data_IF_811076386304
#
_entry.id   IF_811076386304
#
_cell.length_a   1.000
_cell.length_b   1.000
_cell.length_c   1.000
_cell.angle_alpha   90.00
_cell.angle_beta   90.00
_cell.angle_gamma   90.00
#
_symmetry.space_group_name_H-M   'P 1'
#
loop_
_entity.id
_entity.type
_entity.pdbx_description
1 polymer ?
#
# COMPACT_ATOMS: atom_id res chain seq x y z
N UNK A 1 -20.08 29.25 15.09
CA UNK A 1 -19.15 29.26 13.98
C UNK A 1 -18.15 27.80 14.01
N UNK A 2 -18.69 26.80 12.85
CA UNK A 2 -18.20 25.33 13.03
C UNK A 2 -16.73 25.33 12.46
N UNK A 3 -15.81 25.01 13.19
CA UNK A 3 -14.35 24.81 12.60
C UNK A 3 -14.20 24.30 11.20
N UNK A 4 -13.86 24.96 9.85
CA UNK A 4 -13.57 24.38 8.88
C UNK A 4 -12.62 23.32 8.73
N UNK A 5 -12.87 21.88 9.01
CA UNK A 5 -12.07 20.66 9.07
C UNK A 5 -11.24 20.30 7.08
N UNK A 6 -10.56 21.18 7.12
CA UNK A 6 -9.86 21.21 5.62
C UNK A 6 -9.35 19.75 5.37
N UNK A 7 -9.65 18.58 5.37
CA UNK A 7 -8.94 17.36 5.08
C UNK A 7 -7.53 17.91 4.41
N UNK A 8 -7.60 18.63 3.31
CA UNK A 8 -6.61 19.16 2.81
C UNK A 8 -6.53 21.15 2.36
N UNK A 9 -4.94 21.06 2.67
CA UNK A 9 -4.87 22.51 2.63
C UNK A 9 -5.25 23.07 1.16
N UNK A 10 -5.81 24.39 0.79
CA UNK A 10 -5.98 24.79 -0.28
C UNK A 10 -7.07 24.15 -1.45
N UNK A 11 -7.42 23.42 -0.79
CA UNK A 11 -8.86 22.38 -1.47
C UNK A 11 -10.17 23.85 -2.21
N UNK A 12 -10.59 23.52 -3.20
CA UNK A 12 -11.58 24.09 -3.34
C UNK A 12 -12.74 23.49 -3.54
N UNK A 13 -12.79 22.27 -2.89
CA UNK A 13 -13.66 21.22 -2.83
C UNK A 13 -14.85 21.59 -1.58
N UNK A 14 -15.70 21.75 -1.98
CA UNK A 14 -16.73 21.14 -0.84
C UNK A 14 -16.52 20.12 0.20
N UNK A 15 -16.97 19.86 1.58
CA UNK A 15 -16.60 18.95 2.28
C UNK A 15 -17.63 17.29 1.34
N UNK A 16 -18.84 17.83 1.46
CA UNK A 16 -19.60 16.67 0.80
C UNK A 16 -18.77 16.29 -0.55
N UNK A 17 -18.35 17.04 -1.69
CA UNK A 17 -17.40 16.55 -2.49
C UNK A 17 -15.98 15.55 -2.34
N UNK A 18 -15.82 15.99 -1.31
CA UNK A 18 -14.54 15.85 -0.90
C UNK A 18 -14.74 13.92 -0.23
N UNK A 19 -15.63 13.98 0.65
CA UNK A 19 -16.34 12.57 1.21
C UNK A 19 -16.99 11.78 -0.23
N UNK A 20 -17.14 12.32 -0.99
CA UNK A 20 -17.74 11.07 -2.07
C UNK A 20 -16.25 10.73 -2.86
N UNK A 21 -15.33 11.40 -3.20
CA UNK A 21 -14.00 11.16 -3.78
C UNK A 21 -13.32 10.14 -2.56
N UNK A 22 -13.50 10.15 -1.52
CA UNK A 22 -12.79 9.20 -0.54
C UNK A 22 -13.95 8.00 -0.48
N UNK A 23 -15.27 8.06 -0.80
CA UNK A 23 -15.80 6.64 -0.55
C UNK A 23 -15.50 5.60 -2.20
N UNK A 24 -15.64 6.60 -3.69
CA UNK A 24 -15.54 5.84 -4.30
C UNK A 24 -13.60 5.23 -4.14
N UNK A 25 -12.45 5.76 -3.53
CA UNK A 25 -11.69 5.74 -3.33
C UNK A 25 -11.18 4.20 -2.49
N UNK A 26 -12.00 4.16 -1.29
CA UNK A 26 -12.79 3.18 -1.08
C UNK A 26 -13.31 2.03 -1.26
N UNK A 27 -14.08 2.36 -2.36
CA UNK A 27 -14.58 0.90 -3.74
C UNK A 27 -13.62 0.50 -4.25
N UNK A 28 -12.34 1.19 -4.37
CA UNK A 28 -11.54 0.84 -5.04
C UNK A 28 -11.22 1.17 -6.67
N UNK A 29 -12.18 2.14 -6.64
CA UNK A 29 -12.48 3.02 -7.94
C UNK A 29 -11.53 3.53 -8.66
N UNK A 30 -11.31 2.91 -10.09
CA UNK A 30 -10.58 4.16 -10.72
C UNK A 30 -10.47 5.21 -10.89
N UNK A 31 -9.66 5.92 -10.81
CA UNK A 31 -9.67 7.51 -11.26
C UNK A 31 -10.55 8.18 -12.16
N UNK A 32 -10.51 7.33 -13.57
CA UNK A 32 -11.08 7.56 -15.06
C UNK A 32 -12.50 6.98 -14.51
N UNK A 33 -12.97 6.03 -13.87
CA UNK A 33 -14.74 6.37 -13.15
C UNK A 33 -14.83 6.99 -12.57
N UNK A 34 -14.21 7.57 -11.68
CA UNK A 34 -14.32 8.42 -10.63
C UNK A 34 -14.69 9.52 -11.11
N UNK A 35 -13.42 10.20 -12.21
CA UNK A 35 -13.88 11.19 -12.76
C UNK A 35 -14.58 11.44 -13.25
N UNK A 36 -15.16 10.30 -14.46
CA UNK A 36 -16.53 11.00 -15.14
C UNK A 36 -17.76 10.70 -14.10
N UNK A 37 -17.63 9.98 -12.97
CA UNK A 37 -19.20 9.95 -11.79
C UNK A 37 -19.07 11.55 -11.47
N UNK A 38 -18.39 12.34 -11.05
CA UNK A 38 -18.16 13.54 -10.19
C UNK A 38 -17.62 13.96 -11.15
N UNK A 39 -17.64 14.41 -12.71
CA UNK A 39 -17.77 15.26 -13.59
C UNK A 39 -16.62 16.51 -13.06
N UNK A 40 -15.14 15.89 -12.58
CA UNK A 40 -14.10 15.98 -11.66
C UNK A 40 -12.92 15.88 -13.17
N UNK A 41 -11.62 16.62 -12.85
CA UNK A 41 -10.93 15.92 -14.09
C UNK A 41 -9.92 14.95 -13.68
N UNK A 42 -9.64 13.96 -14.29
CA UNK A 42 -8.88 13.03 -14.20
C UNK A 42 -8.50 12.93 -13.58
N UNK A 43 -7.16 14.10 -13.31
CA UNK A 43 -5.63 14.27 -13.09
C UNK A 43 -5.91 15.02 -11.30
N UNK A 44 -7.46 15.33 -11.46
CA UNK A 44 -7.41 16.16 -10.00
C UNK A 44 -7.94 14.87 -9.37
N UNK A 45 -8.82 13.98 -9.30
CA UNK A 45 -8.92 12.57 -9.05
C UNK A 45 -7.78 12.03 -8.63
N UNK A 46 -6.65 12.27 -9.54
CA UNK A 46 -5.20 11.30 -9.92
C UNK A 46 -4.63 11.68 -8.19
N UNK A 47 -4.66 13.34 -8.59
CA UNK A 47 -3.90 13.96 -7.07
C UNK A 47 -4.64 13.73 -5.70
N UNK A 48 -5.85 13.67 -5.88
CA UNK A 48 -6.09 13.22 -4.45
C UNK A 48 -6.41 11.71 -4.32
N UNK A 49 -6.58 10.72 -4.65
CA UNK A 49 -5.88 9.05 -4.82
C UNK A 49 -4.64 9.41 -4.74
N UNK A 50 -3.30 10.11 -4.80
CA UNK A 50 -2.49 9.96 -4.51
C UNK A 50 -2.14 10.67 -3.14
N UNK A 51 -2.91 11.84 -3.06
CA UNK A 51 -2.62 12.22 -1.18
C UNK A 51 -3.59 11.19 -0.52
N UNK A 52 -4.49 10.50 -0.67
CA UNK A 52 -5.14 9.53 -0.09
C UNK A 52 -4.06 8.34 0.59
N UNK A 53 -3.40 8.05 -0.47
CA UNK A 53 -2.34 6.75 -0.62
C UNK A 53 -0.97 7.18 0.68
N UNK A 54 -0.72 9.03 0.78
CA UNK A 54 0.22 9.17 1.27
C UNK A 54 -0.08 9.22 2.78
N UNK A 55 -1.24 9.87 2.66
CA UNK A 55 -2.05 9.37 4.73
C UNK A 55 -2.14 8.04 4.61
N UNK A 56 -2.66 6.83 4.13
CA UNK A 56 -2.20 5.75 4.91
C UNK A 56 -0.41 5.47 4.41
N UNK A 57 0.03 5.88 4.36
CA UNK A 57 1.64 5.13 4.48
C UNK A 57 2.08 5.69 5.37
N UNK A 58 1.77 7.34 5.65
CA UNK A 58 2.17 8.14 6.58
C UNK A 58 1.38 6.82 8.19
N UNK A 59 0.54 6.80 7.78
CA UNK A 59 -0.67 6.22 9.12
C UNK A 59 0.31 5.00 9.47
N UNK A 60 0.63 3.87 8.21
CA UNK A 60 1.49 2.85 8.54
C UNK A 60 3.05 2.63 8.79
N UNK A 61 3.44 4.29 8.76
CA UNK A 61 4.70 4.37 9.16
C UNK A 61 4.88 4.67 10.65
N UNK A 62 3.73 5.68 11.04
CA UNK A 62 3.40 5.27 12.63
C UNK A 62 3.74 4.17 13.47
N UNK A 63 2.24 3.32 12.66
CA UNK A 63 2.23 1.37 13.23
C UNK A 63 3.27 0.89 13.12
N UNK A 64 4.21 1.41 12.16
CA UNK A 64 5.58 0.20 11.98
C UNK A 64 6.27 0.07 13.10
N UNK A 65 6.27 0.61 14.95
CA UNK A 65 6.93 -0.08 15.66
C UNK A 65 6.52 -0.76 16.32
N UNK A 66 5.39 -1.47 15.77
CA UNK A 66 5.00 -2.93 16.48
C UNK A 66 5.73 -3.97 16.11
N UNK A 67 5.76 -4.74 17.08
CA UNK A 67 6.04 -6.63 16.51
C UNK A 67 5.17 -7.34 16.41
N UNK A 68 5.25 -8.07 16.18
CA UNK A 68 4.20 -9.24 15.08
C UNK A 68 3.95 -10.39 16.18
N UNK A 69 3.81 -10.81 16.84
CA UNK A 69 3.57 -11.91 17.62
C UNK A 69 2.46 -12.66 17.11
N UNK A 70 2.64 -14.08 17.75
CA UNK A 70 1.32 -15.24 17.66
C UNK A 70 1.56 -16.33 16.99
N UNK A 71 0.44 -16.47 15.35
CA UNK A 71 0.93 -16.48 14.25
C UNK A 71 1.10 -15.73 13.23
N UNK A 72 2.03 -15.81 12.41
CA UNK A 72 2.36 -14.56 10.89
C UNK A 72 2.09 -15.65 9.74
N UNK A 73 1.99 -14.86 9.01
CA UNK A 73 2.03 -15.49 7.67
C UNK A 73 2.80 -14.21 6.95
N UNK A 74 3.91 -15.08 6.25
CA UNK A 74 4.40 -14.62 5.33
C UNK A 74 4.56 -14.51 3.58
N UNK A 75 4.31 -13.83 2.94
CA UNK A 75 3.86 -14.19 1.60
C UNK A 75 5.18 -12.99 0.61
N UNK A 76 5.26 -12.99 -0.62
CA UNK A 76 6.22 -11.88 -1.69
C UNK A 76 5.13 -11.65 -2.70
N UNK A 77 4.45 -10.27 -3.08
CA UNK A 77 3.84 -10.12 -3.84
C UNK A 77 4.77 -9.08 -5.43
N UNK A 78 4.79 -9.96 -6.09
CA UNK A 78 5.70 -9.03 -7.79
C UNK A 78 4.98 -8.21 -8.00
N UNK A 79 4.86 -6.37 -8.03
CA UNK A 79 4.51 -5.69 -8.86
C UNK A 79 5.23 -5.52 -10.25
N UNK A 80 4.73 -5.35 -11.44
CA UNK A 80 4.87 -5.19 -12.81
C UNK A 80 5.80 -3.65 -13.25
N UNK A 81 6.59 -3.55 -13.30
CA UNK A 81 6.80 -1.86 -13.80
C UNK A 81 5.93 -1.56 -14.66
N UNK A 82 5.58 0.00 -14.83
CA UNK A 82 4.47 0.35 -16.02
C UNK A 82 5.18 0.21 -17.06
N UNK A 83 4.11 -0.60 -18.12
CA UNK A 83 4.90 -0.80 -19.63
C UNK A 83 5.54 -0.04 -20.10
N UNK A 84 6.53 0.39 -20.91
CA UNK A 84 7.36 0.61 -21.19
C UNK A 84 7.48 0.47 -22.89
N UNK A 85 6.77 1.22 -23.78
CA UNK A 85 6.59 0.81 -25.42
C UNK A 85 8.06 0.32 -26.14
N UNK A 86 7.90 -0.56 -26.99
CA UNK A 86 8.95 -1.09 -27.37
C UNK A 86 9.93 -2.18 -26.66
N UNK A 87 9.83 -2.30 -25.60
CA UNK A 87 10.34 -3.15 -24.56
C UNK A 87 9.20 -5.04 -24.14
N UNK A 88 9.70 -5.73 -24.78
CA UNK A 88 8.62 -7.38 -24.34
C UNK A 88 9.09 -7.51 -23.24
N UNK A 89 7.93 -7.61 -22.69
CA UNK A 89 8.13 -7.86 -21.53
C UNK A 89 8.34 -8.68 -20.60
N UNK A 90 9.13 -9.94 -21.11
CA UNK A 90 9.99 -10.99 -20.56
C UNK A 90 11.00 -10.59 -20.02
N UNK A 91 11.93 -9.39 -20.35
CA UNK A 91 12.67 -9.08 -20.45
C UNK A 91 13.07 -7.19 -19.42
N UNK A 92 11.25 -6.84 -18.99
CA UNK A 92 11.40 -5.26 -18.57
C UNK A 92 11.85 -5.66 -16.81
N UNK A 93 13.23 -5.72 -16.42
CA UNK A 93 13.83 -5.58 -15.48
C UNK A 93 13.17 -4.16 -14.62
N UNK A 94 12.95 -4.72 -13.21
CA UNK A 94 12.83 -3.76 -12.75
C UNK A 94 11.19 -3.54 -11.88
N UNK A 95 10.97 -5.08 -11.76
CA UNK A 95 9.93 -6.02 -10.68
C UNK A 95 9.99 -4.74 -9.65
N UNK A 96 9.14 -4.63 -8.58
CA UNK A 96 9.05 -4.16 -7.21
C UNK A 96 8.48 -5.11 -6.37
N UNK A 97 9.59 -5.65 -5.62
CA UNK A 97 9.10 -7.03 -4.15
C UNK A 97 8.37 -6.15 -3.46
N UNK A 98 7.81 -6.61 -3.24
CA UNK A 98 7.06 -6.24 -1.73
C UNK A 98 6.88 -7.70 -0.57
N UNK A 99 7.29 -7.73 0.30
CA UNK A 99 7.31 -8.26 1.39
C UNK A 99 6.09 -8.31 2.27
N UNK A 100 5.65 -9.19 2.47
CA UNK A 100 3.98 -8.75 3.59
C UNK A 100 4.35 -9.93 4.81
N UNK A 101 3.85 -9.23 5.50
CA UNK A 101 4.00 -10.22 7.01
C UNK A 101 2.35 -9.77 7.30
N UNK A 102 1.51 -10.99 7.66
CA UNK A 102 0.03 -10.61 8.05
C UNK A 102 -0.06 -11.38 9.10
N UNK A 103 -0.03 -10.83 10.26
CA UNK A 103 -0.69 -11.38 11.46
C UNK A 103 -2.36 -11.70 11.56
N UNK A 104 -2.44 -12.95 12.01
CA UNK A 104 -3.71 -13.28 11.87
C UNK A 104 -4.60 -12.28 13.19
N UNK A 105 -5.70 -12.00 12.84
CA UNK A 105 -6.60 -10.60 13.24
C UNK A 105 -6.14 -9.41 12.87
N UNK A 106 -5.54 -8.98 11.78
CA UNK A 106 -6.19 -8.00 10.89
C UNK A 106 -4.78 -7.16 10.55
N UNK A 107 -3.46 -7.48 11.12
CA UNK A 107 -2.49 -5.93 11.22
C UNK A 107 -1.63 -7.02 9.94
N UNK A 108 -1.08 -5.89 9.09
CA UNK A 108 -0.54 -6.23 7.71
C UNK A 108 0.66 -5.29 8.16
N UNK A 109 1.66 -5.42 8.18
CA UNK A 109 3.36 -5.08 7.43
C UNK A 109 3.22 -5.37 5.97
N UNK A 110 4.26 -4.18 5.75
CA UNK A 110 4.75 -4.27 4.04
C UNK A 110 5.80 -3.79 3.65
N UNK A 111 6.87 -4.12 3.39
CA UNK A 111 8.33 -3.50 2.63
C UNK A 111 8.81 -3.57 1.24
N UNK A 112 8.80 -3.16 1.18
CA UNK A 112 9.49 -2.96 -0.73
C UNK A 112 11.32 -3.91 -0.35
N UNK A 113 11.15 -4.72 -1.04
CA UNK A 113 12.86 -5.37 -1.10
C UNK A 113 13.33 -5.19 -2.27
N UNK A 114 14.88 -5.58 -2.47
CA UNK A 114 15.65 -5.50 -3.65
C UNK A 114 15.38 -6.19 -4.26
N UNK A 115 15.01 -7.75 -3.57
CA UNK A 115 15.04 -8.92 -3.82
C UNK A 115 14.77 -10.06 -2.98
N UNK A 116 13.81 -11.56 -3.13
CA UNK A 116 13.34 -11.84 -2.22
C UNK A 116 13.95 -13.31 -1.45
N UNK A 117 15.41 -13.08 -1.55
CA UNK A 117 16.62 -13.68 -1.17
C UNK A 117 16.65 -13.66 0.72
N UNK A 118 16.49 -14.82 1.00
CA UNK A 118 17.17 -14.69 2.62
C UNK A 118 17.87 -13.73 3.54
N UNK A 119 18.53 -13.37 2.54
CA UNK A 119 19.76 -12.05 2.61
C UNK A 119 19.07 -10.99 2.79
N UNK A 120 17.85 -10.53 2.25
CA UNK A 120 16.83 -9.18 2.27
C UNK A 120 16.02 -9.86 3.30
N UNK A 121 15.37 -10.54 3.37
CA UNK A 121 14.16 -10.70 4.13
C UNK A 121 14.26 -11.27 5.82
N UNK A 122 15.43 -12.12 5.86
CA UNK A 122 15.47 -12.31 7.32
C UNK A 122 15.47 -11.41 8.34
N UNK A 123 16.31 -9.89 8.01
CA UNK A 123 16.92 -8.72 8.80
C UNK A 123 15.73 -8.68 9.32
N UNK A 124 14.60 -8.26 8.09
CA UNK A 124 13.00 -7.80 8.07
C UNK A 124 12.11 -8.49 9.43
N UNK A 125 12.01 -10.35 9.73
CA UNK A 125 11.61 -11.05 10.40
C UNK A 125 12.28 -10.62 11.39
N UNK A 126 13.07 -11.33 11.81
CA UNK A 126 13.98 -10.57 13.00
C UNK A 126 13.33 -8.84 13.59
N UNK A 127 13.47 -8.12 13.13
CA UNK A 127 12.85 -7.08 13.69
C UNK A 127 11.48 -7.15 13.49
N UNK A 128 10.50 -7.52 13.06
CA UNK A 128 9.36 -7.65 13.32
C UNK A 128 8.29 -8.79 13.71
N UNK A 129 8.95 -9.73 14.02
CA UNK A 129 8.67 -11.12 14.99
C UNK A 129 9.16 -11.49 15.88
N UNK A 130 8.16 -11.40 16.61
CA UNK A 130 8.96 -11.93 17.92
C UNK A 130 9.35 -13.04 18.32
N UNK A 131 10.33 -13.32 18.54
CA UNK A 131 11.15 -14.76 19.05
C UNK A 131 9.75 -15.77 19.52
N UNK A 132 10.04 -17.24 18.90
CA UNK A 132 9.04 -18.49 19.70
C UNK A 132 7.69 -17.77 18.74
N UNK A 133 7.38 -17.44 17.50
CA UNK A 133 6.32 -16.80 16.45
C UNK A 133 6.05 -18.20 16.01
N UNK A 134 4.67 -18.48 15.76
CA UNK A 134 5.06 -20.00 14.34
C UNK A 134 4.62 -18.72 13.31
N UNK A 135 5.66 -19.21 12.22
CA UNK A 135 5.86 -18.34 10.77
C UNK A 135 4.80 -19.41 9.48
N UNK A 136 4.08 -19.14 9.17
CA UNK A 136 2.92 -19.53 7.97
C UNK A 136 4.23 -19.24 6.80
N UNK A 137 4.59 -19.97 5.69
CA UNK A 137 4.87 -20.00 4.51
C UNK A 137 4.36 -20.28 3.59
N UNK A 138 4.46 -20.28 2.49
CA UNK A 138 3.61 -21.16 0.66
C UNK A 138 5.17 -22.28 0.78
N UNK A 139 5.80 -22.53 1.83
CA UNK A 139 7.32 -23.55 1.80
C UNK A 139 8.45 -23.06 0.35
N UNK A 140 8.38 -21.77 0.42
CA UNK A 140 9.60 -21.47 -0.40
C UNK A 140 10.46 -21.59 0.69
N UNK A 141 11.93 -22.33 -0.25
CA UNK A 141 13.61 -22.45 0.26
C UNK A 141 14.02 -21.05 0.89
N UNK A 142 13.98 -19.89 0.86
CA UNK A 142 14.42 -19.13 1.18
C UNK A 142 14.35 -18.42 2.39
N UNK A 143 13.60 -19.53 3.08
CA UNK A 143 13.31 -19.20 4.50
C UNK A 143 13.64 -19.88 5.53
#
# INVERSE_FOLDING_TARGET
MKPKTRLRKNTRFSEKKILQIVEYFCDDCTADYTSKKLSISGKTIDDWYMYLRKIILWHQERERSEVLGWTVEMDESYFWPTRIKWKRWRWAGGKTIVFGLLKRNGKVYTEIVPDAKAKSIIPIIRRKVEPDTEVNTDGWWAY
#
